data_IF_311537225519
#
_entry.id   IF_311537225519
#
_cell.length_a   1.000
_cell.length_b   1.000
_cell.length_c   1.000
_cell.angle_alpha   90.00
_cell.angle_beta   90.00
_cell.angle_gamma   90.00
#
_symmetry.space_group_name_H-M   'P 1'
#
loop_
_entity.id
_entity.type
_entity.pdbx_description
1 polymer ?
#
# COMPACT_ATOMS: atom_id res chain seq x y z
N UNK A 1 3.57 72.28 -29.65
CA UNK A 1 3.53 70.67 -29.40
C UNK A 1 2.63 70.19 -28.45
N UNK A 2 1.70 69.83 -29.11
CA UNK A 2 0.72 69.16 -27.63
C UNK A 2 0.67 67.73 -28.31
N UNK A 3 0.85 66.91 -27.87
CA UNK A 3 0.96 65.24 -27.57
C UNK A 3 -0.18 64.57 -28.77
N UNK A 4 0.24 63.58 -29.55
CA UNK A 4 -0.28 62.50 -30.13
C UNK A 4 -1.62 61.81 -29.32
N UNK A 5 -2.68 61.88 -29.63
CA UNK A 5 -3.35 60.74 -28.52
C UNK A 5 -3.89 59.81 -29.55
N UNK A 6 -3.62 58.81 -28.72
CA UNK A 6 -4.34 57.26 -29.28
C UNK A 6 -3.96 56.92 -29.81
N UNK A 7 -2.81 55.56 -29.88
CA UNK A 7 -2.73 54.16 -30.71
C UNK A 7 -3.95 53.82 -30.28
N UNK A 8 -5.12 53.54 -30.94
CA UNK A 8 -6.35 52.51 -30.37
C UNK A 8 -5.87 51.24 -30.32
N UNK A 9 -5.30 50.95 -29.36
CA UNK A 9 -5.60 49.90 -28.72
C UNK A 9 -6.25 48.67 -29.40
N UNK A 10 -5.94 47.76 -30.17
CA UNK A 10 -6.28 46.58 -30.77
C UNK A 10 -6.61 45.63 -29.69
N UNK A 11 -7.75 46.04 -28.64
CA UNK A 11 -7.41 45.19 -27.76
C UNK A 11 -8.92 44.24 -28.12
N UNK A 12 -8.30 42.08 -28.48
CA UNK A 12 -9.01 41.44 -28.70
C UNK A 12 -10.37 41.74 -27.91
N UNK A 13 -11.49 41.68 -28.36
CA UNK A 13 -12.84 41.75 -28.08
C UNK A 13 -12.85 40.25 -26.69
N UNK A 14 -13.66 40.87 -26.00
CA UNK A 14 -13.96 39.92 -25.21
C UNK A 14 -14.19 38.32 -24.95
N UNK A 15 -14.88 37.91 -26.40
CA UNK A 15 -15.18 37.24 -26.95
C UNK A 15 -14.10 36.55 -27.37
N UNK A 16 -13.23 37.37 -28.51
CA UNK A 16 -11.86 36.65 -28.91
C UNK A 16 -10.70 36.28 -27.55
N UNK A 17 -10.94 36.87 -26.33
CA UNK A 17 -10.12 36.24 -25.19
C UNK A 17 -10.67 35.01 -24.52
N UNK A 18 -12.09 35.05 -24.19
CA UNK A 18 -13.01 33.86 -23.62
C UNK A 18 -12.34 32.86 -25.09
N UNK A 19 -12.43 32.69 -26.61
CA UNK A 19 -12.19 32.08 -27.22
C UNK A 19 -10.87 31.16 -27.05
N UNK A 20 -9.87 32.37 -27.11
CA UNK A 20 -8.22 31.96 -27.18
C UNK A 20 -8.02 31.01 -25.59
N UNK A 21 -8.76 31.79 -24.12
CA UNK A 21 -8.70 31.10 -23.24
C UNK A 21 -9.19 29.63 -22.94
N UNK A 22 -9.85 29.24 -23.68
CA UNK A 22 -10.50 27.69 -23.75
C UNK A 22 -9.96 27.36 -24.80
N UNK A 23 -9.49 27.73 -25.72
CA UNK A 23 -8.56 26.51 -26.90
C UNK A 23 -7.00 26.40 -25.75
N UNK A 24 -6.48 27.67 -25.14
CA UNK A 24 -5.83 27.24 -24.54
C UNK A 24 -5.77 26.41 -23.14
N UNK A 25 -7.00 26.27 -22.48
CA UNK A 25 -7.27 25.44 -21.76
C UNK A 25 -7.56 23.79 -22.25
N UNK A 26 -7.58 24.04 -23.52
CA UNK A 26 -8.23 22.67 -24.16
C UNK A 26 -6.94 21.83 -24.65
N UNK A 27 -5.70 22.80 -25.50
CA UNK A 27 -4.20 22.64 -25.82
C UNK A 27 -3.29 22.30 -24.53
N UNK A 28 -3.89 22.66 -22.90
CA UNK A 28 -3.12 22.47 -21.58
C UNK A 28 -3.13 20.94 -21.34
N UNK A 29 -4.81 20.63 -21.37
CA UNK A 29 -5.15 19.44 -21.41
C UNK A 29 -4.78 18.24 -21.81
N UNK A 30 -4.83 18.78 -23.54
CA UNK A 30 -4.07 17.23 -24.50
C UNK A 30 -2.39 17.26 -24.03
N UNK A 31 -2.04 18.22 -23.67
CA UNK A 31 -0.71 18.30 -23.48
C UNK A 31 -0.30 17.17 -22.44
N UNK A 32 -1.41 17.43 -21.06
CA UNK A 32 -1.16 16.99 -20.23
C UNK A 32 -1.31 15.51 -20.21
N UNK A 33 -2.60 15.18 -20.90
CA UNK A 33 -2.91 14.02 -21.44
C UNK A 33 -2.16 12.98 -22.23
N UNK A 34 -1.09 13.92 -23.45
CA UNK A 34 -0.20 12.89 -23.80
C UNK A 34 0.88 12.75 -23.17
N UNK A 35 1.35 14.11 -22.33
CA UNK A 35 2.66 13.70 -21.17
C UNK A 35 2.55 12.18 -20.39
N UNK A 36 0.95 12.12 -19.66
CA UNK A 36 0.20 11.02 -18.92
C UNK A 36 0.62 9.61 -20.12
N UNK A 37 -0.19 9.58 -21.16
CA UNK A 37 0.17 8.64 -21.91
C UNK A 37 1.87 8.27 -22.47
N UNK A 38 2.48 8.83 -22.61
CA UNK A 38 3.64 8.67 -22.70
C UNK A 38 4.49 8.25 -21.15
N UNK A 39 4.16 8.67 -20.04
CA UNK A 39 4.76 8.25 -18.81
C UNK A 39 4.20 6.60 -18.60
N UNK A 40 2.98 6.69 -18.83
CA UNK A 40 2.64 4.97 -18.91
C UNK A 40 2.90 4.41 -19.98
N UNK A 41 3.40 4.34 -21.30
CA UNK A 41 3.85 3.60 -22.11
C UNK A 41 5.34 3.12 -21.50
N UNK A 42 6.35 4.26 -21.06
CA UNK A 42 7.00 3.91 -20.30
C UNK A 42 7.43 3.27 -18.85
N UNK A 43 6.39 3.09 -18.18
CA UNK A 43 6.29 2.34 -17.46
C UNK A 43 6.35 1.28 -17.91
N UNK A 44 4.57 0.98 -18.83
CA UNK A 44 4.94 -0.54 -19.16
C UNK A 44 5.72 -1.75 -19.90
N UNK A 45 6.73 -0.49 -20.22
CA UNK A 45 7.83 -1.35 -20.99
C UNK A 45 8.94 -1.33 -19.68
N UNK A 46 9.17 -0.51 -18.62
CA UNK A 46 10.06 -1.01 -17.73
C UNK A 46 9.15 -2.39 -17.29
N UNK A 47 7.94 -2.31 -16.79
CA UNK A 47 7.50 -3.21 -16.11
C UNK A 47 7.66 -4.74 -16.63
N UNK A 48 8.05 -4.88 -17.53
CA UNK A 48 8.60 -6.34 -18.23
C UNK A 48 9.78 -6.16 -17.68
N UNK A 49 11.00 -5.44 -17.64
CA UNK A 49 11.83 -5.68 -16.91
C UNK A 49 11.96 -6.46 -15.66
N UNK A 50 10.97 -5.10 -14.86
CA UNK A 50 11.01 -5.78 -13.63
C UNK A 50 10.52 -7.01 -12.89
N UNK A 51 9.41 -7.40 -14.15
CA UNK A 51 9.02 -8.87 -13.98
C UNK A 51 10.06 -9.91 -14.26
N UNK A 52 10.99 -10.25 -14.74
CA UNK A 52 11.97 -10.83 -15.37
C UNK A 52 12.99 -10.75 -13.97
N UNK A 53 13.44 -9.14 -13.71
CA UNK A 53 14.50 -9.39 -12.86
C UNK A 53 14.03 -9.77 -11.61
N UNK A 54 13.06 -9.24 -11.23
CA UNK A 54 12.33 -10.22 -9.78
C UNK A 54 12.36 -11.83 -9.79
N UNK A 55 11.38 -11.66 -11.27
CA UNK A 55 11.89 -13.35 -11.02
C UNK A 55 12.73 -14.32 -11.37
N UNK A 56 13.82 -13.93 -11.94
CA UNK A 56 15.38 -14.04 -11.52
C UNK A 56 16.21 -13.86 -9.72
N UNK A 57 15.78 -12.98 -9.50
CA UNK A 57 15.92 -12.50 -7.85
C UNK A 57 15.31 -13.69 -7.23
N UNK A 58 13.96 -13.76 -7.35
CA UNK A 58 12.90 -14.67 -6.29
C UNK A 58 13.36 -16.16 -6.70
N UNK A 59 14.03 -16.66 -7.54
CA UNK A 59 14.01 -17.79 -8.14
C UNK A 59 15.26 -18.11 -7.52
N UNK A 60 16.53 -17.47 -7.45
CA UNK A 60 17.52 -17.42 -6.86
C UNK A 60 17.30 -17.45 -5.62
N UNK A 61 16.55 -17.01 -4.85
CA UNK A 61 16.52 -17.01 -2.99
C UNK A 61 15.99 -18.38 -3.07
N UNK A 62 14.56 -18.61 -3.84
CA UNK A 62 13.95 -20.07 -3.76
C UNK A 62 15.13 -21.14 -3.69
N UNK A 63 15.80 -21.14 -4.52
CA UNK A 63 16.93 -22.57 -4.87
C UNK A 63 18.27 -22.21 -3.88
N UNK A 64 18.43 -21.13 -3.31
CA UNK A 64 19.45 -21.08 -2.39
C UNK A 64 19.09 -21.48 -1.00
N UNK A 65 17.57 -21.15 -0.51
CA UNK A 65 16.73 -21.92 0.73
C UNK A 65 16.69 -22.90 0.80
N UNK A 66 16.67 -23.94 -0.43
CA UNK A 66 16.73 -25.54 -0.10
C UNK A 66 17.84 -25.98 -0.69
N UNK A 67 18.91 -25.23 -0.35
CA UNK A 67 20.92 -25.53 -0.91
C UNK A 67 21.40 -26.46 0.21
N UNK A 68 20.66 -26.46 1.71
CA UNK A 68 21.18 -27.31 2.79
C UNK A 68 19.82 -27.98 3.08
N UNK A 69 20.06 -29.08 3.46
CA UNK A 69 18.94 -30.43 3.77
C UNK A 69 19.19 -30.04 5.46
N UNK A 70 19.92 -29.53 5.70
CA UNK A 70 20.71 -29.77 7.48
C UNK A 70 20.55 -28.44 8.26
N UNK A 71 20.40 -26.95 7.54
CA UNK A 71 20.23 -25.69 7.86
C UNK A 71 19.93 -25.06 7.00
N UNK A 72 18.91 -23.97 7.84
CA UNK A 72 18.24 -23.10 7.02
C UNK A 72 16.74 -23.49 7.46
N UNK A 73 15.86 -22.04 6.88
CA UNK A 73 14.41 -22.22 6.84
C UNK A 73 13.47 -23.31 6.20
N UNK A 74 14.03 -23.66 5.37
CA UNK A 74 13.35 -25.24 5.13
C UNK A 74 13.79 -26.24 5.42
N UNK A 75 14.59 -26.61 6.19
CA UNK A 75 15.73 -27.75 6.40
C UNK A 75 14.87 -27.86 7.80
N UNK A 76 14.64 -26.58 8.53
CA UNK A 76 14.24 -26.13 9.99
C UNK A 76 12.27 -27.05 10.12
N UNK A 77 12.17 -26.28 8.91
CA UNK A 77 10.31 -26.42 9.11
C UNK A 77 10.05 -27.96 9.09
N UNK A 78 10.97 -28.80 7.97
CA UNK A 78 11.02 -29.56 7.50
C UNK A 78 11.28 -30.81 8.46
N UNK A 79 11.99 -30.69 9.59
CA UNK A 79 12.26 -30.95 11.12
C UNK A 79 10.76 -31.13 11.60
N UNK A 80 10.74 -29.74 11.68
CA UNK A 80 9.52 -29.76 12.64
C UNK A 80 8.04 -30.24 12.10
N UNK A 81 7.94 -30.98 11.11
CA UNK A 81 7.02 -31.25 10.01
C UNK A 81 5.97 -30.16 9.69
N UNK A 82 6.71 -28.88 9.43
CA UNK A 82 5.99 -28.41 9.21
C UNK A 82 5.70 -28.26 7.38
N UNK A 83 4.29 -28.19 6.52
CA UNK A 83 3.81 -28.37 5.35
C UNK A 83 4.58 -27.33 3.90
N UNK A 84 5.22 -26.48 4.67
CA UNK A 84 6.25 -25.46 4.10
C UNK A 84 7.26 -24.58 4.93
N UNK A 85 7.61 -23.41 4.50
CA UNK A 85 9.01 -22.25 4.82
C UNK A 85 8.42 -21.01 4.22
N UNK A 86 8.58 -20.18 5.41
CA UNK A 86 8.97 -18.72 4.90
C UNK A 86 10.71 -18.06 4.15
N UNK A 87 10.43 -18.34 2.69
CA UNK A 87 11.47 -18.08 2.04
C UNK A 87 12.04 -16.43 2.03
N UNK A 88 10.94 -15.72 2.03
CA UNK A 88 10.75 -14.16 1.72
C UNK A 88 9.97 -13.20 2.15
N UNK A 89 10.11 -12.06 2.59
CA UNK A 89 9.06 -11.43 3.44
C UNK A 89 9.68 -9.78 2.42
N UNK A 90 8.22 -9.70 2.26
CA UNK A 90 7.68 -7.73 1.89
C UNK A 90 6.93 -7.25 2.59
N UNK A 91 6.86 -6.07 2.81
CA UNK A 91 6.27 -4.69 4.17
C UNK A 91 5.80 -4.30 3.13
N UNK A 92 4.14 -4.27 3.62
CA UNK A 92 3.53 -2.95 3.13
C UNK A 92 3.46 -1.71 3.59
N UNK A 93 3.63 -0.89 2.84
CA UNK A 93 3.82 0.48 3.79
C UNK A 93 2.58 0.90 4.72
N UNK A 94 3.19 2.02 5.94
CA UNK A 94 2.03 2.21 6.37
C UNK A 94 2.08 3.57 6.00
N UNK A 95 1.01 4.33 6.03
CA UNK A 95 0.80 5.62 5.88
C UNK A 95 0.12 6.29 7.32
N UNK A 96 1.09 6.52 7.83
CA UNK A 96 0.92 7.87 8.82
C UNK A 96 1.09 9.35 8.95
N UNK A 97 -0.51 9.46 9.79
CA UNK A 97 0.14 11.29 10.28
C UNK A 97 1.05 11.57 10.64
N UNK A 98 1.80 12.43 10.37
CA UNK A 98 3.04 13.15 10.86
C UNK A 98 1.70 14.41 12.04
N UNK A 99 2.77 14.59 12.81
CA UNK A 99 2.25 15.97 14.03
C UNK A 99 2.19 17.27 13.48
N UNK A 100 2.87 17.27 11.91
CA UNK A 100 2.48 18.38 10.68
C UNK A 100 1.08 18.45 10.29
N UNK A 101 0.70 17.24 10.21
CA UNK A 101 -0.41 16.77 9.32
C UNK A 101 0.22 16.45 7.63
N UNK A 102 1.50 16.24 7.85
CA UNK A 102 2.27 15.30 6.43
C UNK A 102 1.75 13.42 6.89
N UNK A 103 2.03 13.38 5.65
CA UNK A 103 1.91 11.58 5.47
C UNK A 103 3.11 11.47 5.70
N UNK A 104 3.57 10.59 6.34
CA UNK A 104 4.93 9.59 6.26
C UNK A 104 4.99 7.99 6.16
N UNK A 105 5.39 7.73 5.62
CA UNK A 105 5.69 6.46 4.98
C UNK A 105 6.54 5.39 6.09
N UNK A 106 5.91 4.52 6.98
CA UNK A 106 6.85 3.68 7.65
C UNK A 106 6.49 2.16 7.15
N UNK A 107 7.75 1.92 7.60
CA UNK A 107 8.41 0.66 6.60
C UNK A 107 9.68 0.37 7.70
N UNK A 108 10.30 -1.10 7.68
CA UNK A 108 11.35 -1.62 8.82
C UNK A 108 12.50 -1.24 8.27
N UNK A 109 13.21 -0.76 8.30
CA UNK A 109 14.77 0.02 8.13
C UNK A 109 15.43 -1.32 7.21
N UNK A 110 15.24 -2.23 7.67
CA UNK A 110 15.96 -3.54 6.89
C UNK A 110 15.11 -4.10 5.60
N UNK A 111 14.03 -3.67 5.08
CA UNK A 111 12.79 -4.21 4.24
C UNK A 111 13.15 -3.28 3.16
N UNK A 112 13.16 -4.21 2.06
CA UNK A 112 13.01 -4.44 0.58
C UNK A 112 12.06 -3.69 0.28
N UNK A 113 11.96 -2.16 0.13
CA UNK A 113 10.67 -1.85 -0.41
C UNK A 113 10.82 -1.51 -2.32
N UNK A 114 9.97 -1.26 -3.10
CA UNK A 114 9.10 -0.80 -4.21
C UNK A 114 7.53 -0.48 -4.30
N UNK A 115 7.57 0.66 -3.72
CA UNK A 115 6.54 1.39 -4.31
C UNK A 115 4.77 1.09 -3.04
N UNK A 116 4.43 2.54 -2.30
CA UNK A 116 3.60 2.83 -1.97
C UNK A 116 2.40 3.73 -2.92
N UNK A 117 1.09 3.57 -2.40
CA UNK A 117 -0.62 4.01 -3.57
C UNK A 117 -0.16 6.20 -3.49
N UNK A 118 1.06 6.55 -3.11
CA UNK A 118 1.16 7.93 -2.95
C UNK A 118 2.27 8.37 -3.36
N UNK A 119 3.56 7.53 -4.10
CA UNK A 119 5.09 8.18 -4.05
C UNK A 119 5.57 7.65 -5.69
N UNK A 120 4.67 7.71 -6.93
CA UNK A 120 5.27 8.06 -8.05
C UNK A 120 4.46 8.84 -8.84
N UNK A 121 4.45 10.31 -8.34
CA UNK A 121 4.71 11.47 -8.84
C UNK A 121 6.02 11.59 -9.44
N UNK A 122 6.93 10.63 -9.21
CA UNK A 122 7.97 10.75 -10.27
C UNK A 122 8.96 9.29 -10.36
N UNK A 123 8.97 8.08 -9.71
CA UNK A 123 9.45 6.95 -10.01
C UNK A 123 9.01 5.67 -11.13
N UNK A 124 10.07 5.35 -11.46
CA UNK A 124 9.74 4.90 -12.83
C UNK A 124 9.29 3.12 -12.59
N UNK A 125 9.33 2.82 -10.76
CA UNK A 125 9.28 1.34 -10.83
C UNK A 125 8.22 0.56 -10.41
N UNK A 126 7.92 -0.50 -10.56
CA UNK A 126 7.16 -0.83 -10.24
C UNK A 126 6.80 -1.73 -9.24
N UNK A 127 5.50 -1.40 -8.40
CA UNK A 127 5.37 -1.86 -7.01
C UNK A 127 5.60 -3.47 -6.89
N UNK A 128 6.27 -4.43 -6.24
CA UNK A 128 6.52 -5.10 -5.82
C UNK A 128 4.83 -6.35 -5.37
N UNK A 129 4.20 -5.61 -4.66
CA UNK A 129 3.19 -6.20 -4.25
C UNK A 129 1.84 -6.57 -6.15
N UNK A 130 2.37 -5.08 -6.84
CA UNK A 130 1.50 -5.72 -8.45
C UNK A 130 2.65 -6.87 -9.06
N UNK A 131 3.82 -7.26 -8.87
CA UNK A 131 4.57 -7.95 -9.45
C UNK A 131 3.63 -9.55 -8.88
N UNK A 132 3.95 -9.46 -7.75
CA UNK A 132 3.12 -10.87 -6.85
C UNK A 132 1.80 -11.10 -7.03
N UNK A 133 1.21 -9.66 -7.02
CA UNK A 133 -0.45 -9.81 -6.64
C UNK A 133 -0.87 -9.73 -8.69
N UNK A 134 -1.05 -8.85 -9.15
CA UNK A 134 -1.41 -8.38 -9.47
C UNK A 134 -2.01 -7.00 -9.38
N UNK A 135 -2.52 -5.93 -10.19
CA UNK A 135 -2.85 -4.88 -10.17
C UNK A 135 -4.60 -5.07 -8.86
N UNK A 136 -4.47 -3.94 -8.16
CA UNK A 136 -5.41 -4.40 -6.92
C UNK A 136 -6.47 -3.19 -7.29
N UNK A 137 -7.59 -3.95 -7.82
CA UNK A 137 -8.66 -3.14 -7.97
C UNK A 137 -9.39 -2.74 -6.67
N UNK A 138 -9.68 -1.29 -5.98
CA UNK A 138 -10.83 -0.75 -4.92
C UNK A 138 -11.90 -1.22 -5.62
N UNK A 139 -12.18 -1.22 -6.43
CA UNK A 139 -13.95 -1.06 -6.48
C UNK A 139 -14.23 -2.90 -6.19
N UNK A 140 -13.45 -3.57 -6.72
CA UNK A 140 -14.22 -5.17 -7.02
C UNK A 140 -13.68 -5.72 -5.51
N UNK A 141 -12.26 -5.26 -5.17
CA UNK A 141 -11.57 -5.59 -3.48
C UNK A 141 -10.31 -6.79 -4.59
N UNK A 142 -10.26 -6.97 -5.52
CA UNK A 142 -9.53 -8.28 -6.19
C UNK A 142 -8.38 -7.76 -7.07
N UNK A 143 -7.49 -8.43 -7.05
CA UNK A 143 -6.25 -8.24 -7.63
C UNK A 143 -6.54 -8.80 -9.57
N UNK A 144 -5.88 -8.20 -10.54
CA UNK A 144 -5.95 -7.93 -11.61
C UNK A 144 -4.62 -8.68 -12.06
N UNK A 145 -4.08 -10.03 -12.35
CA UNK A 145 -3.10 -10.10 -13.17
C UNK A 145 -3.03 -9.92 -14.58
N UNK A 146 -4.29 -9.93 -15.53
CA UNK A 146 -3.95 -9.75 -16.15
C UNK A 146 -3.74 -8.72 -17.04
N UNK A 147 -3.67 -7.73 -16.18
CA UNK A 147 -3.02 -6.02 -16.48
C UNK A 147 -1.42 -6.39 -15.91
N UNK A 148 -1.17 -7.52 -15.69
CA UNK A 148 0.79 -7.49 -15.86
C UNK A 148 0.95 -7.51 -17.10
N UNK A 149 2.25 -7.99 -17.67
CA UNK A 149 2.74 -8.17 -19.30
C UNK A 149 2.43 -10.02 -19.00
N UNK A 150 1.86 -10.32 -20.24
CA UNK A 150 1.60 -11.40 -20.15
C UNK A 150 0.69 -12.39 -19.44
N UNK A 151 -0.30 -11.29 -18.72
CA UNK A 151 -1.09 -11.77 -17.63
C UNK A 151 -0.87 -12.72 -16.29
N UNK A 152 0.39 -12.63 -16.46
CA UNK A 152 1.51 -13.58 -15.22
C UNK A 152 2.01 -13.02 -14.07
N UNK A 153 2.19 -13.01 -12.69
CA UNK A 153 2.88 -12.46 -11.88
C UNK A 153 3.73 -13.27 -11.67
N UNK A 154 4.68 -12.68 -11.12
CA UNK A 154 6.56 -13.46 -10.56
C UNK A 154 6.07 -14.44 -10.31
N UNK A 155 5.29 -14.99 -9.19
CA UNK A 155 4.82 -16.28 -8.71
C UNK A 155 4.50 -17.16 -9.30
N UNK A 156 3.61 -16.66 -10.61
CA UNK A 156 3.19 -17.72 -11.47
C UNK A 156 4.31 -18.12 -12.66
N UNK A 157 5.59 -17.09 -12.65
CA UNK A 157 5.83 -17.54 -13.84
C UNK A 157 7.12 -18.64 -12.94
N UNK A 158 7.76 -18.07 -11.52
CA UNK A 158 8.30 -19.32 -10.89
C UNK A 158 7.81 -20.68 -10.67
N UNK A 159 6.04 -20.95 -10.26
CA UNK A 159 6.06 -21.69 -10.64
C UNK A 159 5.59 -23.06 -11.73
N UNK A 160 5.74 -21.97 -12.34
CA UNK A 160 5.88 -22.71 -14.22
C UNK A 160 7.13 -23.34 -14.92
N UNK A 161 8.04 -23.04 -14.10
CA UNK A 161 9.71 -23.60 -13.64
C UNK A 161 9.82 -24.24 -12.79
N UNK A 162 9.29 -24.33 -11.47
CA UNK A 162 9.48 -25.39 -10.42
C UNK A 162 8.83 -26.50 -10.94
N UNK A 163 7.65 -26.26 -11.79
CA UNK A 163 6.67 -27.41 -12.37
C UNK A 163 7.80 -28.14 -13.49
N UNK A 164 8.88 -27.77 -14.08
CA UNK A 164 9.97 -28.82 -14.44
C UNK A 164 10.98 -29.02 -14.09
N UNK A 165 10.91 -29.09 -12.88
CA UNK A 165 12.06 -29.21 -11.62
C UNK A 165 12.70 -31.13 -11.83
N UNK A 166 13.59 -31.35 -11.91
CA UNK A 166 13.90 -33.01 -12.25
C UNK A 166 13.32 -33.65 -10.98
N UNK A 167 12.89 -34.97 -10.97
CA UNK A 167 12.73 -35.87 -10.15
C UNK A 167 14.12 -35.93 -9.21
N UNK A 168 14.13 -35.56 -8.14
CA UNK A 168 14.94 -35.76 -6.72
C UNK A 168 15.98 -34.69 -6.24
N UNK A 169 15.71 -33.30 -7.29
CA UNK A 169 15.79 -31.91 -7.32
C UNK A 169 14.91 -31.70 -5.68
N UNK A 170 15.57 -30.78 -4.95
CA UNK A 170 14.99 -30.64 -3.13
C UNK A 170 13.67 -29.57 -3.53
N UNK A 171 13.43 -28.88 -4.62
CA UNK A 171 12.09 -27.87 -5.43
C UNK A 171 11.25 -28.90 -6.21
N UNK A 172 11.56 -30.52 -6.11
CA UNK A 172 10.22 -31.09 -6.62
C UNK A 172 9.34 -31.05 -6.03
N UNK A 173 8.03 -30.82 -6.64
CA UNK A 173 6.63 -30.77 -6.62
C UNK A 173 6.44 -29.62 -5.47
N UNK A 174 7.54 -28.32 -5.36
CA UNK A 174 7.09 -27.54 -4.88
C UNK A 174 6.35 -26.54 -5.21
N UNK A 175 5.58 -25.71 -4.19
CA UNK A 175 4.46 -24.17 -4.95
C UNK A 175 5.28 -23.58 -4.29
N UNK A 176 5.51 -21.85 -4.65
CA UNK A 176 5.47 -20.87 -4.22
C UNK A 176 4.15 -20.21 -3.95
N UNK A 177 3.72 -20.06 -2.59
CA UNK A 177 2.61 -19.28 -2.75
C UNK A 177 2.76 -17.99 -1.90
N UNK A 178 2.17 -16.61 -1.96
CA UNK A 178 1.62 -15.44 -1.52
C UNK A 178 1.04 -15.61 -0.22
N UNK A 179 1.48 -15.56 1.18
CA UNK A 179 0.65 -15.28 2.07
C UNK A 179 0.51 -13.53 2.89
N UNK A 180 -0.87 -13.22 2.98
CA UNK A 180 -0.96 -11.60 3.33
C UNK A 180 -1.08 -11.90 5.08
N UNK A 181 -0.33 -10.96 5.64
CA UNK A 181 -0.29 -11.00 7.44
C UNK A 181 -0.12 -10.08 8.06
N UNK A 182 -0.19 -10.12 9.31
CA UNK A 182 0.20 -8.80 10.24
C UNK A 182 1.68 -9.31 10.42
N UNK A 183 2.74 -8.39 10.85
CA UNK A 183 3.88 -8.79 11.53
C UNK A 183 3.87 -8.50 12.87
N UNK A 184 3.52 -9.64 13.72
CA UNK A 184 3.18 -9.27 15.34
C UNK A 184 4.83 -8.45 16.00
N UNK A 185 5.77 -8.95 15.33
CA UNK A 185 7.37 -8.40 15.64
C UNK A 185 7.25 -6.80 15.18
N UNK A 186 6.80 -6.31 14.19
CA UNK A 186 6.91 -5.55 13.49
C UNK A 186 5.85 -4.54 13.86
N UNK A 187 5.14 -3.67 14.68
CA UNK A 187 4.26 -2.67 14.80
C UNK A 187 4.38 -1.13 14.52
N UNK A 188 3.49 -0.91 13.68
CA UNK A 188 3.50 0.66 13.20
C UNK A 188 1.73 1.18 13.94
N UNK A 189 1.86 2.78 14.12
CA UNK A 189 1.11 3.47 14.65
C UNK A 189 -0.27 3.26 14.18
N UNK A 190 -1.38 3.63 14.36
CA UNK A 190 -2.72 3.07 14.04
C UNK A 190 -3.40 5.36 13.96
N UNK A 191 -2.91 5.35 12.57
CA UNK A 191 -3.74 6.76 12.13
C UNK A 191 -4.38 7.24 12.90
N UNK A 192 -6.04 6.50 13.17
CA UNK A 192 -7.35 7.24 13.89
C UNK A 192 -6.99 7.03 15.79
N UNK A 193 -6.09 6.58 16.06
CA UNK A 193 -5.99 6.14 17.14
C UNK A 193 -4.27 6.73 17.86
N UNK A 194 -4.49 7.71 18.53
CA UNK A 194 -3.27 7.92 19.24
C UNK A 194 -2.72 7.09 20.46
N UNK A 195 -1.45 6.75 20.30
CA UNK A 195 -0.73 5.69 21.25
C UNK A 195 -0.94 4.21 20.78
N UNK A 196 -1.82 3.91 20.13
CA UNK A 196 -2.08 2.77 19.50
C UNK A 196 -1.62 2.07 18.59
N UNK A 197 -0.71 1.05 18.53
CA UNK A 197 -0.07 0.18 17.27
C UNK A 197 -0.63 -1.11 17.02
N UNK A 198 -0.45 -1.23 15.74
CA UNK A 198 -1.27 -2.59 15.02
C UNK A 198 0.25 -3.73 14.46
N UNK A 199 0.24 -4.59 14.34
CA UNK A 199 1.10 -5.31 13.31
C UNK A 199 1.18 -4.84 11.91
N UNK A 200 2.49 -4.56 11.79
CA UNK A 200 2.80 -4.66 10.60
C UNK A 200 1.82 -5.17 8.98
N UNK A 201 1.35 -4.85 7.67
CA UNK A 201 0.67 -5.81 6.93
C UNK A 201 2.22 -6.15 6.14
N UNK A 202 2.38 -7.66 5.83
CA UNK A 202 3.75 -7.72 4.99
C UNK A 202 2.76 -8.52 4.13
N UNK A 203 3.53 -9.22 3.13
CA UNK A 203 3.21 -10.58 2.32
C UNK A 203 4.47 -11.21 2.20
N UNK A 204 3.89 -12.64 2.83
CA UNK A 204 4.95 -14.02 2.68
C UNK A 204 5.18 -14.15 1.50
N UNK A 205 6.70 -14.77 1.13
CA UNK A 205 6.74 -15.98 0.15
C UNK A 205 6.79 -17.34 1.12
N UNK A 206 6.26 -18.28 0.43
CA UNK A 206 6.18 -19.50 1.43
C UNK A 206 6.40 -20.54 0.19
N UNK A 207 7.31 -21.03 0.30
CA UNK A 207 7.67 -22.06 -0.39
C UNK A 207 6.82 -23.48 0.25
N UNK A 208 6.06 -24.33 -0.70
CA UNK A 208 4.94 -25.37 -0.37
C UNK A 208 5.50 -26.45 -0.72
N UNK A 209 5.65 -27.70 0.28
CA UNK A 209 5.82 -29.10 -0.49
C UNK A 209 4.68 -29.98 -0.18
N UNK A 210 4.14 -29.81 0.18
CA UNK A 210 2.96 -30.79 0.74
C UNK A 210 1.50 -29.90 0.34
N UNK A 211 1.36 -29.73 -0.41
CA UNK A 211 0.10 -29.12 -0.86
C UNK A 211 -1.12 -29.64 0.06
N UNK A 212 -1.53 -30.49 -0.19
CA UNK A 212 -2.55 -31.27 0.26
C UNK A 212 -2.81 -30.52 2.33
N UNK A 213 -1.77 -30.99 2.96
CA UNK A 213 -1.52 -30.23 3.95
C UNK A 213 -1.83 -29.14 3.76
N UNK A 214 -1.42 -27.94 3.37
CA UNK A 214 -0.64 -26.93 3.15
C UNK A 214 -2.36 -26.38 2.93
N UNK A 215 -3.30 -26.69 2.33
CA UNK A 215 -4.73 -26.58 2.21
C UNK A 215 -5.65 -26.46 3.18
N UNK A 216 -5.87 -27.80 3.27
CA UNK A 216 -6.42 -28.13 4.95
C UNK A 216 -6.37 -27.11 6.08
N UNK A 217 -4.89 -27.33 6.15
CA UNK A 217 -4.83 -25.73 7.16
C UNK A 217 -5.14 -24.37 6.66
N UNK A 218 -5.01 -23.79 5.42
CA UNK A 218 -5.60 -22.72 4.85
C UNK A 218 -7.45 -22.31 5.54
N UNK A 219 -7.73 -23.60 5.14
CA UNK A 219 -9.03 -23.89 4.56
C UNK A 219 -9.85 -23.64 6.25
N UNK A 220 -8.74 -24.77 7.22
CA UNK A 220 -9.44 -24.19 8.95
C UNK A 220 -8.73 -22.94 9.62
N UNK A 221 -7.91 -22.62 8.62
CA UNK A 221 -7.66 -20.83 9.46
C UNK A 221 -8.70 -19.82 9.12
N UNK A 222 -9.19 -20.28 7.56
CA UNK A 222 -9.84 -19.24 7.21
C UNK A 222 -11.69 -19.87 7.75
N UNK A 223 -11.69 -21.05 8.10
CA UNK A 223 -13.36 -20.76 8.82
C UNK A 223 -13.09 -20.72 10.21
N UNK A 224 -12.01 -20.70 10.60
CA UNK A 224 -11.73 -19.99 12.31
C UNK A 224 -12.06 -18.60 12.27
N UNK A 225 -11.67 -18.20 10.96
CA UNK A 225 -12.10 -16.63 10.60
C UNK A 225 -13.14 -16.02 10.53
N UNK A 226 -13.89 -16.98 10.20
CA UNK A 226 -15.50 -17.02 9.57
C UNK A 226 -15.68 -16.60 10.96
N UNK A 227 -15.92 -17.78 11.77
CA UNK A 227 -16.76 -18.05 12.90
C UNK A 227 -16.02 -17.35 14.09
N UNK A 228 -14.94 -16.54 14.36
CA UNK A 228 -14.81 -15.52 15.02
C UNK A 228 -15.27 -14.06 14.50
N UNK A 229 -15.12 -13.68 13.31
CA UNK A 229 -16.30 -12.59 12.89
C UNK A 229 -17.62 -12.79 12.98
N UNK A 230 -18.08 -14.09 12.68
CA UNK A 230 -19.87 -14.18 12.97
C UNK A 230 -19.82 -14.05 14.74
N UNK A 231 -19.02 -14.18 15.39
CA UNK A 231 -19.47 -14.47 16.95
C UNK A 231 -19.41 -12.83 17.27
N UNK A 232 -18.05 -11.98 16.91
CA UNK A 232 -18.28 -10.61 16.89
C UNK A 232 -19.18 -10.00 16.04
N UNK A 233 -20.09 -9.97 15.12
CA UNK A 233 -21.19 -9.40 14.92
C UNK A 233 -22.14 -10.06 15.33
N UNK A 234 -22.34 -10.97 15.86
CA UNK A 234 -23.59 -12.03 17.03
C UNK A 234 -23.20 -11.00 17.98
N UNK A 235 -22.14 -10.37 19.02
CA UNK A 235 -22.25 -9.81 19.75
C UNK A 235 -22.68 -8.94 19.80
N UNK A 236 -22.51 -7.90 18.28
CA UNK A 236 -22.51 -6.65 18.18
C UNK A 236 -24.18 -6.49 17.89
N UNK A 237 -24.70 -7.29 17.63
CA UNK A 237 -26.27 -7.60 17.40
C UNK A 237 -26.52 -7.67 18.86
N UNK A 238 -25.96 -8.09 19.34
CA UNK A 238 -26.54 -8.63 20.94
C UNK A 238 -26.59 -7.77 21.65
N UNK A 239 -25.91 -6.59 21.97
CA UNK A 239 -26.02 -5.14 22.68
C UNK A 239 -27.07 -4.24 22.33
N UNK A 240 -27.66 -4.81 23.24
CA UNK A 240 -29.23 -4.08 23.48
C UNK A 240 -29.26 -2.01 23.61
N UNK A 241 -30.18 -1.69 23.26
CA UNK A 241 -29.83 -0.34 23.28
C UNK A 241 -29.42 0.33 24.71
N UNK A 242 -30.26 -0.40 25.32
CA UNK A 242 -29.49 -0.32 27.09
C UNK A 242 -28.22 -0.25 27.54
N UNK A 243 -27.29 -1.32 26.84
CA UNK A 243 -25.72 -1.26 27.21
C UNK A 243 -25.42 -0.30 26.61
N UNK A 244 -26.01 -0.07 24.85
CA UNK A 244 -25.00 0.78 24.23
C UNK A 244 -24.75 1.90 24.92
N UNK A 245 -26.56 2.36 25.72
CA UNK A 245 -26.74 4.34 26.24
C UNK A 245 -25.75 4.22 27.56
N UNK A 246 -25.16 2.42 28.08
CA UNK A 246 -24.69 2.71 29.37
C UNK A 246 -23.37 2.53 29.28
N UNK A 247 -22.74 1.79 28.30
CA UNK A 247 -21.65 2.35 27.68
C UNK A 247 -21.11 3.74 27.42
N UNK A 248 -22.01 4.72 26.69
CA UNK A 248 -22.00 5.90 26.22
C UNK A 248 -22.14 6.83 27.71
N UNK A 249 -22.19 6.55 29.00
CA UNK A 249 -22.50 7.27 30.44
C UNK A 249 -21.32 7.15 30.39
N UNK A 250 -20.93 5.74 30.51
CA UNK A 250 -19.76 5.22 31.22
C UNK A 250 -18.17 5.60 30.93
N UNK A 251 -18.45 6.06 29.18
CA UNK A 251 -17.20 7.00 28.38
C UNK A 251 -17.41 8.21 28.65
N UNK A 252 -15.89 8.91 29.04
CA UNK A 252 -15.98 10.19 29.78
C UNK A 252 -15.87 11.03 28.55
N UNK A 253 -16.80 11.88 27.93
CA UNK A 253 -16.81 12.48 26.86
C UNK A 253 -15.42 13.36 26.86
N UNK A 254 -14.52 12.71 25.81
CA UNK A 254 -13.70 13.95 25.23
C UNK A 254 -14.25 15.12 24.96
N UNK A 255 -14.81 15.78 25.41
CA UNK A 255 -14.69 17.15 25.92
C UNK A 255 -13.58 17.68 25.59
N UNK A 256 -13.42 18.48 24.91
CA UNK A 256 -12.33 19.43 24.14
C UNK A 256 -11.65 19.98 25.31
N UNK A 257 -10.51 18.97 25.72
CA UNK A 257 -10.22 19.26 26.85
C UNK A 257 -8.90 21.15 26.29
N UNK A 258 -8.96 22.02 27.10
CA UNK A 258 -8.47 22.89 25.95
C UNK A 258 -7.23 22.65 27.01
N UNK A 259 -6.02 22.62 25.82
CA UNK A 259 -4.49 22.17 26.06
C UNK A 259 -4.20 23.38 26.85
N UNK A 260 -4.15 23.05 27.93
CA UNK A 260 -2.93 24.46 28.82
C UNK A 260 -2.29 24.31 28.68
N UNK A 261 -1.34 25.48 27.74
CA UNK A 261 -0.31 25.25 27.23
C UNK A 261 0.93 25.01 27.88
N UNK A 262 1.52 23.81 28.26
CA UNK A 262 3.08 23.38 28.43
C UNK A 262 3.77 24.60 28.28
N UNK A 263 4.70 25.28 28.81
CA UNK A 263 5.68 26.45 29.15
C UNK A 263 7.04 25.05 29.21
N UNK A 264 7.46 24.96 28.30
CA UNK A 264 8.61 24.59 28.07
C UNK A 264 9.90 25.92 27.86
N UNK A 265 10.42 26.38 28.82
CA UNK A 265 11.70 26.94 28.88
C UNK A 265 12.44 26.59 28.32
N UNK A 266 12.21 27.12 27.05
CA UNK A 266 13.66 26.89 26.19
C UNK A 266 13.77 28.30 25.20
N UNK A 267 15.45 28.94 25.58
CA UNK A 267 16.06 29.77 25.48
C UNK A 267 15.64 30.25 23.82
N UNK A 268 14.71 31.66 23.84
CA UNK A 268 15.23 32.14 22.59
C UNK A 268 13.80 32.36 21.55
N UNK A 269 13.15 33.34 21.16
CA UNK A 269 12.22 33.60 19.97
C UNK A 269 10.79 33.07 20.63
N UNK A 270 10.06 33.72 20.89
CA UNK A 270 8.48 33.78 20.96
C UNK A 270 7.74 34.27 19.06
N UNK A 271 7.20 33.46 18.26
CA UNK A 271 6.23 33.54 17.61
C UNK A 271 4.75 33.11 17.62
N UNK A 272 3.99 34.65 18.28
CA UNK A 272 2.65 34.12 18.06
C UNK A 272 2.32 34.79 17.07
N UNK A 273 1.34 33.38 16.77
CA UNK A 273 0.13 33.74 15.51
C UNK A 273 -1.32 33.19 16.23
N UNK A 274 -2.05 34.28 16.35
CA UNK A 274 -3.33 33.58 16.70
C UNK A 274 -3.98 33.86 15.22
N UNK A 275 -4.26 32.14 15.22
CA UNK A 275 -5.69 31.99 14.21
C UNK A 275 -6.84 31.99 15.75
N UNK A 276 -7.76 33.13 15.02
CA UNK A 276 -8.99 32.93 14.61
C UNK A 276 -9.93 34.30 14.07
N UNK A 277 -10.30 33.53 13.14
CA UNK A 277 -11.19 34.17 12.34
C UNK A 277 -12.32 33.30 11.79
N UNK A 278 -13.22 33.63 12.19
CA UNK A 278 -14.88 33.39 11.63
C UNK A 278 -14.85 33.93 10.39
N UNK A 279 -15.99 33.49 9.46
CA UNK A 279 -15.93 34.38 8.35
C UNK A 279 -17.64 34.85 8.68
N UNK A 280 -17.60 35.72 8.70
CA UNK A 280 -19.18 36.96 8.66
C UNK A 280 -19.20 37.23 6.96
N UNK A 281 -20.57 36.73 6.63
CA UNK A 281 -20.70 37.35 5.50
C UNK A 281 -21.86 38.43 5.67
N UNK A 282 -21.60 39.37 4.60
CA UNK A 282 -22.17 40.80 4.30
C UNK A 282 -23.98 40.61 3.64
N UNK A 283 -24.75 41.80 3.68
CA UNK A 283 -25.90 41.06 3.67
C UNK A 283 -26.44 40.84 2.50
#
# INVERSE_FOLDING_TARGET
>A
MESTTTNVLKSNSLFERAKQARSAITDNRQADYEKRKAAHAERDERQEEHIALFTAELLATTRDSVASTETGPVADAVKRGFDGAEIDRFYLPAIVASDDGSRELLVPPDSTYFCSPGADEDTKSTAIATLLRGFYDWKTKTNQPEKLPGGKTVIRLINELLEKEPLGSNLYKCVLVVEMGGDPDYKVPIASSPGRTKPATCLKIMLIWDIDSYTKRRAKIAATRTTSRDARVGHKKAITLEEHLARRASSPSSGKATRSPRVVESEGFTVVTAKGQRKLKPP
#
